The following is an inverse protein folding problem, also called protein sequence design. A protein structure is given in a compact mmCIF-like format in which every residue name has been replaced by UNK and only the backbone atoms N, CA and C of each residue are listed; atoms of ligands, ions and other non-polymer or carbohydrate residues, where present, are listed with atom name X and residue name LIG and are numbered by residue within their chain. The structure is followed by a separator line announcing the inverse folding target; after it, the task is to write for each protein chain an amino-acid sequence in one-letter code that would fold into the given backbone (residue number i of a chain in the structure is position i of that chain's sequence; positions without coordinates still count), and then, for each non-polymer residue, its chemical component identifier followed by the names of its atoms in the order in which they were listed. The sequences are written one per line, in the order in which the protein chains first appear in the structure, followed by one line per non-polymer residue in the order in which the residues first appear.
data_IF_654911318625
#
_entry.id   IF_654911318625
#
_cell.length_a   1.000
_cell.length_b   1.000
_cell.length_c   1.000
_cell.angle_alpha   90.00
_cell.angle_beta   90.00
_cell.angle_gamma   90.00
#
_symmetry.space_group_name_H-M   'P 1'
#
loop_
_entity.id
_entity.type
_entity.pdbx_description
1 polymer ?
#
# COMPACT_ATOMS: atom_id res chain seq x y z
N UNK A 1 30.16 30.48 67.33
CA UNK A 1 30.08 30.41 65.99
C UNK A 1 30.75 31.55 65.36
N UNK A 2 31.53 30.98 64.54
CA UNK A 2 32.82 32.30 63.69
C UNK A 2 32.07 32.77 62.40
N UNK A 3 31.88 34.29 62.04
CA UNK A 3 31.50 35.23 60.70
C UNK A 3 32.38 33.50 59.70
N UNK A 4 33.11 32.98 59.77
CA UNK A 4 33.73 32.34 58.96
C UNK A 4 32.68 30.85 58.60
N UNK A 5 32.78 30.29 60.11
CA UNK A 5 31.40 29.48 60.20
C UNK A 5 30.27 29.88 59.50
N UNK A 6 29.54 30.95 59.77
CA UNK A 6 28.12 31.65 58.61
C UNK A 6 28.46 31.49 57.43
N UNK A 7 29.84 32.15 56.79
CA UNK A 7 29.78 31.85 55.32
C UNK A 7 30.20 30.74 54.75
N UNK A 8 30.75 29.75 55.27
CA UNK A 8 30.88 28.45 54.82
C UNK A 8 29.76 27.79 54.73
N UNK A 9 28.67 28.02 55.57
CA UNK A 9 26.86 27.80 55.49
C UNK A 9 26.10 27.99 54.86
N UNK A 10 26.33 29.56 54.66
CA UNK A 10 25.61 30.18 53.41
C UNK A 10 26.07 29.63 52.15
N UNK A 11 27.62 29.49 51.74
CA UNK A 11 28.12 29.48 50.52
C UNK A 11 28.11 27.21 50.44
N UNK A 12 27.93 26.50 51.50
CA UNK A 12 27.24 25.02 51.09
C UNK A 12 25.92 24.88 51.12
N UNK A 13 25.12 25.54 51.73
CA UNK A 13 23.70 25.85 51.23
C UNK A 13 23.42 26.34 49.88
N UNK A 14 23.88 27.54 49.34
CA UNK A 14 24.35 27.99 47.91
C UNK A 14 24.40 27.29 47.20
N UNK A 15 25.38 26.58 47.04
CA UNK A 15 26.26 25.83 46.44
C UNK A 15 24.83 24.03 46.17
N UNK A 16 24.58 24.11 47.23
CA UNK A 16 23.51 23.04 47.05
C UNK A 16 22.43 22.94 46.29
N UNK A 17 21.03 24.52 46.60
CA UNK A 17 20.39 25.04 45.97
C UNK A 17 21.04 25.25 44.44
N UNK A 18 21.91 25.64 43.88
CA UNK A 18 23.00 25.50 42.34
C UNK A 18 22.43 24.28 41.53
N UNK A 19 22.89 23.25 42.75
CA UNK A 19 22.72 22.28 42.38
C UNK A 19 21.53 21.61 42.46
N UNK A 20 20.50 21.60 42.85
CA UNK A 20 19.34 21.52 42.84
C UNK A 20 18.60 21.93 41.58
N UNK A 21 18.53 23.81 41.47
CA UNK A 21 17.90 24.17 40.18
C UNK A 21 18.76 23.65 39.14
N UNK A 22 19.90 23.61 39.20
CA UNK A 22 20.30 23.04 37.61
C UNK A 22 20.01 21.47 37.46
N UNK A 23 19.32 20.82 38.38
CA UNK A 23 18.92 19.38 38.06
C UNK A 23 17.16 19.46 37.81
N UNK A 24 16.60 20.40 38.45
CA UNK A 24 15.21 20.41 38.10
C UNK A 24 15.72 21.45 37.06
N UNK A 25 16.38 22.02 36.40
CA UNK A 25 16.06 22.30 34.65
C UNK A 25 16.80 21.48 33.80
N UNK A 26 17.27 20.42 34.15
CA UNK A 26 17.70 19.79 32.84
C UNK A 26 16.76 18.56 33.20
N UNK A 27 16.14 18.24 34.55
CA UNK A 27 14.76 17.42 34.39
C UNK A 27 13.51 18.39 33.27
N UNK A 28 13.56 19.38 33.33
CA UNK A 28 12.13 19.67 32.71
C UNK A 28 12.89 19.97 31.48
N UNK A 29 13.93 19.70 31.01
CA UNK A 29 14.72 20.23 29.42
C UNK A 29 14.33 18.35 29.05
N UNK A 30 14.80 17.86 29.73
CA UNK A 30 14.64 16.07 29.51
C UNK A 30 12.99 15.72 29.35
N UNK A 31 12.31 16.16 29.89
CA UNK A 31 10.59 16.35 29.56
C UNK A 31 10.33 16.75 28.44
N UNK A 32 10.77 18.21 28.04
CA UNK A 32 10.60 18.46 27.06
C UNK A 32 11.15 18.01 25.21
N UNK A 33 12.25 17.05 25.80
CA UNK A 33 12.65 16.58 24.73
C UNK A 33 12.00 15.36 24.47
N UNK A 34 11.71 14.77 25.84
CA UNK A 34 10.35 13.47 25.26
C UNK A 34 9.13 13.82 24.96
N UNK A 35 8.71 14.91 25.11
CA UNK A 35 7.36 14.88 24.45
C UNK A 35 7.29 15.75 22.91
N UNK A 36 8.67 16.37 22.53
CA UNK A 36 8.44 16.73 21.94
C UNK A 36 9.13 15.56 20.24
N UNK A 37 10.07 14.37 21.15
CA UNK A 37 9.92 13.27 20.30
C UNK A 37 8.66 12.38 20.54
N UNK A 38 8.09 12.26 21.24
CA UNK A 38 6.61 11.77 20.85
C UNK A 38 6.28 12.52 20.19
N UNK A 39 5.59 13.83 20.03
CA UNK A 39 4.95 14.12 19.03
C UNK A 39 5.66 14.37 17.76
N UNK A 40 6.78 14.26 17.32
CA UNK A 40 7.33 13.80 16.34
C UNK A 40 6.82 12.53 15.45
N UNK A 41 7.38 11.47 16.32
CA UNK A 41 6.54 10.04 16.19
C UNK A 41 5.51 9.55 16.07
N UNK A 42 4.25 10.64 16.68
CA UNK A 42 3.19 10.96 16.30
C UNK A 42 2.62 11.23 14.67
N UNK A 43 3.24 12.28 14.50
CA UNK A 43 3.57 12.89 13.07
C UNK A 43 3.81 11.93 12.08
N UNK A 44 5.00 11.34 12.41
CA UNK A 44 5.39 10.79 11.24
C UNK A 44 4.69 9.12 11.26
N UNK A 45 3.87 8.71 12.00
CA UNK A 45 2.82 7.58 12.08
C UNK A 45 1.62 7.93 11.14
N UNK A 46 1.11 9.02 11.67
CA UNK A 46 -0.37 9.57 10.66
C UNK A 46 0.23 9.70 9.49
N UNK A 47 1.40 10.44 8.99
CA UNK A 47 2.05 10.59 7.86
C UNK A 47 1.80 9.39 7.23
N UNK A 48 2.76 8.45 7.55
CA UNK A 48 2.75 6.52 7.48
C UNK A 48 1.50 5.77 7.08
N UNK A 49 0.43 6.49 8.05
CA UNK A 49 -0.64 5.49 8.02
C UNK A 49 -1.85 5.85 6.70
N UNK A 50 -1.27 7.27 6.28
CA UNK A 50 -1.59 8.24 5.07
C UNK A 50 -1.42 7.48 4.10
N UNK A 51 0.22 7.34 3.45
CA UNK A 51 0.58 6.87 2.49
C UNK A 51 0.24 5.60 2.28
N UNK A 52 -0.10 4.15 3.57
CA UNK A 52 -0.63 3.18 3.61
C UNK A 52 -2.01 3.34 2.60
N UNK A 53 -2.85 3.81 3.17
CA UNK A 53 -4.10 4.40 2.75
C UNK A 53 -4.27 4.48 1.45
N UNK A 54 -3.00 5.54 1.02
CA UNK A 54 -3.49 5.86 -0.41
C UNK A 54 -2.85 4.72 -1.11
N UNK A 55 -2.12 3.97 -0.90
CA UNK A 55 -1.58 2.86 -1.88
C UNK A 55 -2.64 1.69 -1.98
N UNK A 56 -3.10 1.44 -1.05
CA UNK A 56 -4.42 0.42 -1.20
C UNK A 56 -5.00 1.07 -1.56
N UNK A 57 -5.61 2.62 -1.91
CA UNK A 57 -6.90 3.46 -2.74
C UNK A 57 -6.33 3.21 -3.87
N UNK A 58 -5.26 3.03 -4.29
CA UNK A 58 -4.32 3.09 -5.83
C UNK A 58 -4.66 1.61 -6.08
N UNK A 59 -4.16 0.49 -5.40
CA UNK A 59 -4.31 -0.73 -6.00
C UNK A 59 -5.72 -1.61 -6.27
N UNK A 60 -6.78 -0.80 -5.29
CA UNK A 60 -8.05 -1.15 -5.81
C UNK A 60 -8.68 -0.52 -6.98
N UNK A 61 -8.27 0.58 -6.95
CA UNK A 61 -8.50 1.69 -8.54
C UNK A 61 -8.39 0.88 -10.04
N UNK A 62 -7.20 0.08 -9.65
CA UNK A 62 -6.16 -0.82 -10.46
C UNK A 62 -7.31 -2.15 -10.69
N UNK A 63 -7.51 -2.48 -9.78
CA UNK A 63 -8.32 -4.12 -9.36
C UNK A 63 -9.45 -3.58 -9.99
N UNK A 64 -9.90 -2.40 -9.93
CA UNK A 64 -11.90 -1.97 -10.22
C UNK A 64 -11.61 -2.07 -12.02
N UNK A 65 -10.49 -1.06 -12.51
CA UNK A 65 -10.15 -0.99 -13.33
C UNK A 65 -9.54 -2.43 -14.36
N UNK A 66 -8.98 -3.15 -13.84
CA UNK A 66 -8.76 -4.19 -14.56
C UNK A 66 -10.25 -5.24 -14.91
N UNK A 67 -10.69 -5.00 -13.59
CA UNK A 67 -12.01 -6.12 -13.39
C UNK A 67 -12.86 -5.95 -14.81
N UNK A 68 -12.99 -4.65 -15.41
CA UNK A 68 -13.82 -4.43 -16.87
C UNK A 68 -13.20 -4.85 -18.04
N UNK A 69 -12.13 -5.44 -18.06
CA UNK A 69 -11.20 -6.36 -18.73
C UNK A 69 -11.81 -8.17 -18.69
N UNK A 70 -11.77 -8.10 -17.31
CA UNK A 70 -12.43 -9.08 -17.26
C UNK A 70 -13.96 -9.98 -17.54
N UNK A 71 -14.83 -9.21 -16.60
CA UNK A 71 -16.16 -8.85 -17.05
C UNK A 71 -16.75 -8.99 -18.57
N UNK A 72 -15.72 -8.31 -19.65
CA UNK A 72 -15.83 -8.13 -21.02
C UNK A 72 -15.79 -9.75 -21.72
N UNK A 73 -14.01 -10.16 -21.05
CA UNK A 73 -14.15 -11.39 -21.64
C UNK A 73 -15.05 -12.86 -21.00
N UNK A 74 -15.65 -12.43 -19.65
CA UNK A 74 -17.04 -13.27 -19.21
C UNK A 74 -17.82 -13.33 -19.99
N UNK A 75 -18.67 -11.97 -20.31
CA UNK A 75 -20.01 -11.86 -21.42
C UNK A 75 -19.41 -12.35 -22.64
N UNK A 76 -18.75 -12.77 -22.99
CA UNK A 76 -18.19 -13.30 -24.54
C UNK A 76 -18.89 -12.04 -25.46
N UNK A 77 -18.80 -11.52 -25.13
CA UNK A 77 -19.21 -9.73 -26.19
C UNK A 77 -18.63 -10.01 -27.05
N UNK A 78 -17.36 -10.53 -27.69
CA UNK A 78 -16.34 -10.26 -28.81
C UNK A 78 -16.21 -11.43 -29.88
N UNK A 79 -15.90 -10.99 -31.44
CA UNK A 79 -15.17 -11.94 -32.05
C UNK A 79 -13.68 -12.51 -32.09
N UNK A 80 -12.98 -11.79 -31.39
CA UNK A 80 -11.42 -12.09 -31.39
C UNK A 80 -11.06 -11.42 -30.49
N UNK A 81 -9.84 -11.40 -29.65
CA UNK A 81 -9.12 -10.81 -28.83
C UNK A 81 -8.08 -10.46 -29.25
N UNK A 82 -7.15 -9.47 -29.07
CA UNK A 82 -5.38 -9.45 -29.02
C UNK A 82 -4.95 -9.13 -27.58
N UNK A 83 -3.62 -9.34 -27.65
CA UNK A 83 -2.92 -8.20 -26.15
C UNK A 83 -1.60 -8.03 -27.02
N UNK A 84 -1.27 -7.15 -26.86
CA UNK A 84 0.44 -6.13 -27.00
C UNK A 84 0.78 -6.09 -25.43
N UNK A 85 1.86 -5.92 -25.20
CA UNK A 85 2.60 -5.45 -24.35
C UNK A 85 3.72 -4.55 -24.46
N UNK A 86 3.41 -3.20 -23.56
CA UNK A 86 4.09 -2.18 -23.58
C UNK A 86 4.70 -2.17 -21.86
N UNK A 87 6.08 -2.24 -21.96
CA UNK A 87 6.21 -2.11 -20.44
C UNK A 87 5.80 -2.97 -19.39
N UNK A 88 5.02 -2.56 -18.36
CA UNK A 88 3.96 -2.96 -17.37
C UNK A 88 2.40 -2.89 -17.18
N UNK A 89 2.41 -2.85 -18.93
CA UNK A 89 0.74 -2.27 -19.43
C UNK A 89 0.65 -3.16 -20.45
N UNK A 90 -0.75 -4.46 -20.50
CA UNK A 90 -1.17 -4.58 -21.50
C UNK A 90 -2.27 -3.94 -22.26
N UNK A 91 -2.05 -4.04 -23.55
CA UNK A 91 -3.20 -3.30 -23.76
C UNK A 91 -4.15 -4.73 -24.73
N UNK A 92 -5.07 -4.22 -24.35
CA UNK A 92 -6.20 -5.61 -24.67
C UNK A 92 -6.89 -5.39 -25.92
N UNK A 93 -7.54 -5.42 -27.03
CA UNK A 93 -8.07 -4.77 -27.39
C UNK A 93 -9.06 -6.21 -28.61
N UNK A 94 -10.39 -5.83 -28.24
CA UNK A 94 -11.24 -6.66 -28.65
C UNK A 94 -12.08 -6.58 -30.19
N UNK A 95 -12.34 -7.39 -30.35
CA UNK A 95 -13.05 -7.33 -31.99
C UNK A 95 -14.28 -7.44 -31.54
N UNK A 96 -15.15 -6.55 -31.60
CA UNK A 96 -16.23 -6.37 -31.36
C UNK A 96 -17.00 -5.31 -31.99
N UNK A 97 -16.51 -4.61 -32.42
CA UNK A 97 -17.32 -3.77 -33.76
C UNK A 97 -17.70 -4.55 -34.55
N UNK A 98 -19.26 -4.53 -35.06
CA UNK A 98 -19.62 -5.01 -35.93
C UNK A 98 -20.13 -3.87 -37.59
N UNK A 99 -20.12 -4.53 -38.86
CA UNK A 99 -20.34 -3.80 -39.75
C UNK A 99 -21.54 -4.44 -40.46
N UNK A 100 -22.69 -4.49 -41.06
CA UNK A 100 -23.75 -5.06 -41.80
C UNK A 100 -23.39 -5.15 -42.69
N UNK A 101 -22.74 -4.44 -43.68
CA UNK A 101 -21.96 -4.59 -44.85
C UNK A 101 -21.10 -3.91 -44.86
N UNK A 102 -19.59 -4.78 -44.73
CA UNK A 102 -19.79 -6.01 -45.49
C UNK A 102 -20.19 -7.54 -44.86
N UNK A 103 -20.88 -7.30 -43.50
CA UNK A 103 -21.07 -8.07 -42.46
C UNK A 103 -19.48 -8.69 -42.04
N UNK A 104 -18.72 -7.92 -41.50
CA UNK A 104 -17.71 -7.81 -40.80
C UNK A 104 -17.38 -7.13 -39.59
N UNK A 105 -16.73 -8.05 -38.50
CA UNK A 105 -16.22 -7.40 -37.05
C UNK A 105 -14.98 -6.83 -37.62
N UNK A 106 -14.51 -6.08 -36.60
CA UNK A 106 -13.42 -5.10 -36.27
C UNK A 106 -13.03 -4.99 -35.45
N UNK A 107 -11.88 -4.16 -34.61
CA UNK A 107 -11.46 -4.17 -33.26
C UNK A 107 -11.75 -2.89 -33.31
N UNK A 108 -12.75 -2.53 -32.52
CA UNK A 108 -13.67 -1.28 -31.61
C UNK A 108 -13.27 -0.84 -30.43
N UNK A 109 -13.35 -2.06 -29.21
CA UNK A 109 -12.62 -2.33 -28.16
C UNK A 109 -11.21 -1.98 -27.74
N UNK A 110 -10.89 -0.98 -27.04
CA UNK A 110 -8.82 -0.95 -26.73
C UNK A 110 -9.40 -0.99 -25.12
N UNK A 111 -8.78 -1.63 -24.04
CA UNK A 111 -8.60 -1.70 -22.65
C UNK A 111 -7.35 -1.89 -22.19
N UNK A 112 -6.74 -0.95 -21.28
CA UNK A 112 -5.08 -0.91 -20.38
C UNK A 112 -6.02 -1.95 -19.13
N UNK A 113 -4.69 -3.31 -19.43
CA UNK A 113 -4.72 -3.79 -18.25
C UNK A 113 -3.15 -3.67 -17.94
N UNK A 114 -2.76 -3.78 -16.52
CA UNK A 114 -1.78 -2.59 -15.79
C UNK A 114 -2.04 -3.94 -14.77
N UNK A 115 -0.57 -3.98 -14.37
CA UNK A 115 -0.12 -4.79 -13.39
C UNK A 115 -0.08 -4.31 -12.11
N UNK A 116 -0.25 -4.90 -10.85
CA UNK A 116 -0.70 -4.39 -9.52
C UNK A 116 0.67 -4.14 -8.92
N UNK A 117 1.09 -3.13 -8.09
CA UNK A 117 2.27 -2.54 -7.43
C UNK A 117 1.88 -2.05 -5.88
N UNK A 118 2.72 -2.51 -5.51
CA UNK A 118 2.46 -1.94 -3.89
C UNK A 118 3.73 -1.31 -3.77
N UNK A 119 3.92 -0.28 -3.19
CA UNK A 119 4.93 0.53 -3.04
C UNK A 119 5.73 0.16 -1.32
N UNK A 120 4.66 -0.28 -1.12
CA UNK A 120 4.54 -0.36 1.33
C UNK A 120 5.65 -0.93 1.97
N UNK A 121 6.56 -1.21 0.97
CA UNK A 121 7.57 -2.05 1.38
C UNK A 121 8.64 -0.75 2.31
N UNK A 122 8.90 0.28 1.92
CA UNK A 122 9.72 1.43 2.00
C UNK A 122 9.11 2.08 3.52
N UNK A 123 7.95 1.81 3.58
CA UNK A 123 7.22 2.16 4.62
C UNK A 123 7.21 1.28 5.50
N UNK A 124 7.28 -0.20 5.28
CA UNK A 124 7.08 -1.53 6.47
C UNK A 124 7.88 -1.36 7.61
N UNK A 125 9.45 -1.04 7.54
CA UNK A 125 10.44 -1.02 8.71
C UNK A 125 10.02 0.23 9.67
N UNK A 126 9.26 1.36 9.18
CA UNK A 126 8.96 2.52 9.76
C UNK A 126 7.48 2.08 11.13
N UNK A 127 6.42 1.81 9.66
CA UNK A 127 5.28 0.80 11.05
C UNK A 127 6.07 0.02 11.72
N UNK A 128 6.77 -0.84 11.70
CA UNK A 128 7.10 -1.87 12.22
C UNK A 128 8.08 -1.82 13.31
N UNK A 129 7.93 -0.30 13.94
CA UNK A 129 8.16 0.09 15.23
C UNK A 129 6.83 -0.11 16.36
N UNK A 130 5.55 0.23 15.89
CA UNK A 130 4.08 0.54 15.82
C UNK A 130 3.56 -0.53 16.18
N UNK A 131 3.03 -1.25 15.35
CA UNK A 131 2.64 -2.34 15.11
C UNK A 131 3.33 -3.50 14.00
N UNK A 132 3.67 -4.89 15.15
CA UNK A 132 4.50 -5.57 14.17
C UNK A 132 3.33 -6.67 13.10
N UNK A 133 2.10 -6.62 13.77
CA UNK A 133 1.26 -8.01 12.98
C UNK A 133 0.89 -7.19 11.31
N UNK A 134 0.98 -6.09 11.10
CA UNK A 134 0.85 -5.36 10.10
C UNK A 134 2.16 -5.64 9.53
N UNK A 135 2.59 -6.00 9.24
CA UNK A 135 4.20 -6.20 8.77
C UNK A 135 4.02 -7.69 7.91
N UNK A 136 3.52 -8.56 8.83
CA UNK A 136 3.17 -9.93 8.00
C UNK A 136 1.64 -10.05 7.08
N UNK A 137 0.69 -8.73 7.20
CA UNK A 137 -0.04 -8.20 6.19
C UNK A 137 0.28 -7.75 5.04
N UNK A 138 1.48 -7.12 5.41
CA UNK A 138 1.92 -5.78 4.22
C UNK A 138 2.65 -7.47 3.29
N UNK A 139 3.30 -7.99 3.71
CA UNK A 139 4.39 -9.00 3.22
C UNK A 139 3.45 -9.99 2.40
N UNK A 140 2.02 -10.34 3.29
CA UNK A 140 1.46 -10.78 2.73
C UNK A 140 0.44 -10.32 1.57
N UNK A 141 0.31 -8.93 1.14
CA UNK A 141 -0.12 -8.52 0.12
C UNK A 141 0.89 -8.60 -0.71
N UNK A 142 1.75 -8.12 -0.38
CA UNK A 142 3.36 -8.18 -1.80
C UNK A 142 2.98 -9.68 -2.41
N UNK A 143 2.83 -11.14 -1.52
CA UNK A 143 3.21 -11.93 -2.14
C UNK A 143 1.64 -12.29 -2.71
N UNK A 144 1.10 -11.80 -2.26
CA UNK A 144 -0.70 -12.09 -3.21
C UNK A 144 -0.59 -11.15 -4.92
N UNK A 145 0.25 -9.91 -4.57
CA UNK A 145 0.39 -8.91 -5.65
C UNK A 145 1.11 -9.51 -6.88
N UNK A 146 2.69 -10.59 -6.35
CA UNK A 146 3.09 -11.25 -7.10
C UNK A 146 2.35 -12.56 -7.52
N UNK A 147 1.43 -12.66 -7.33
CA UNK A 147 0.21 -14.25 -7.58
C UNK A 147 -0.39 -13.87 -8.50
N UNK A 148 -1.03 -12.71 -8.32
CA UNK A 148 -1.82 -12.04 -9.43
C UNK A 148 -1.41 -11.81 -10.77
N UNK A 149 0.18 -10.83 -10.13
CA UNK A 149 0.67 -10.30 -11.08
C UNK A 149 1.08 -11.64 -12.37
N UNK A 150 1.58 -12.39 -12.01
CA UNK A 150 1.79 -13.93 -12.83
C UNK A 150 0.51 -14.45 -13.25
N UNK A 151 -0.61 -14.78 -12.19
CA UNK A 151 -1.98 -14.53 -13.12
C UNK A 151 -2.00 -13.80 -14.39
N UNK A 152 -2.08 -12.61 -14.13
CA UNK A 152 -2.38 -11.66 -15.26
C UNK A 152 -1.61 -12.15 -16.24
N UNK A 153 -0.11 -12.16 -16.36
CA UNK A 153 0.70 -12.46 -17.71
C UNK A 153 0.21 -13.58 -17.96
N UNK A 154 0.27 -14.36 -17.45
CA UNK A 154 -0.15 -16.08 -17.88
C UNK A 154 -1.17 -15.67 -18.76
N UNK A 155 -2.22 -14.96 -18.40
CA UNK A 155 -3.58 -14.82 -19.00
C UNK A 155 -3.25 -14.12 -20.80
N UNK A 156 -2.58 -12.82 -20.66
CA UNK A 156 -2.53 -12.02 -21.05
C UNK A 156 -1.76 -12.95 -22.50
N UNK A 157 -0.33 -13.45 -22.13
CA UNK A 157 0.78 -14.30 -23.32
C UNK A 157 -0.42 -15.43 -23.91
N UNK A 158 -1.61 -15.62 -23.29
CA UNK A 158 -2.12 -16.92 -23.76
C UNK A 158 -3.69 -16.38 -24.88
N UNK A 159 -3.62 -14.94 -24.49
CA UNK A 159 -4.80 -14.30 -25.31
C UNK A 159 -5.59 -14.67 -26.55
N UNK A 160 -4.05 -14.46 -27.49
CA UNK A 160 -4.14 -14.84 -28.96
C UNK A 160 -4.13 -16.53 -29.12
N UNK A 161 -4.13 -17.39 -28.03
CA UNK A 161 -4.18 -18.93 -28.53
C UNK A 161 -5.02 -19.50 -27.92
N UNK A 162 -5.83 -19.15 -26.95
CA UNK A 162 -6.67 -19.80 -26.02
C UNK A 162 -7.98 -20.07 -26.94
N UNK A 163 -9.23 -20.35 -26.78
CA UNK A 163 -10.48 -20.95 -26.96
C UNK A 163 -10.94 -19.96 -25.88
N UNK A 164 -12.58 -19.35 -26.14
CA UNK A 164 -13.06 -18.45 -25.65
C UNK A 164 -13.44 -18.85 -24.16
N UNK A 165 -14.12 -20.17 -23.90
CA UNK A 165 -13.68 -21.17 -22.82
C UNK A 165 -12.79 -21.39 -21.99
N UNK A 166 -11.68 -21.50 -22.40
CA UNK A 166 -10.06 -20.83 -21.73
C UNK A 166 -9.85 -20.21 -21.23
N UNK A 167 -10.28 -18.83 -21.73
CA UNK A 167 -10.05 -17.66 -21.17
C UNK A 167 -11.15 -17.23 -20.53
N UNK A 168 -12.13 -17.73 -20.12
CA UNK A 168 -12.60 -17.56 -18.72
C UNK A 168 -12.33 -18.37 -17.63
N UNK A 169 -11.61 -19.61 -17.82
CA UNK A 169 -11.09 -20.23 -16.70
C UNK A 169 -9.84 -19.43 -16.05
N UNK A 170 -9.11 -18.93 -16.96
CA UNK A 170 -7.90 -18.24 -16.65
C UNK A 170 -8.21 -16.75 -16.28
N UNK A 171 -9.48 -16.01 -16.72
CA UNK A 171 -10.14 -14.66 -16.33
C UNK A 171 -10.33 -15.01 -14.76
N UNK A 172 -11.68 -15.93 -14.42
CA UNK A 172 -11.49 -16.05 -13.18
C UNK A 172 -10.44 -16.95 -11.91
N UNK A 173 -9.33 -17.12 -12.57
CA UNK A 173 -7.93 -17.25 -11.73
C UNK A 173 -7.25 -15.72 -11.49
N UNK A 174 -7.53 -14.85 -12.11
CA UNK A 174 -7.12 -13.73 -12.06
C UNK A 174 -8.12 -12.50 -10.93
N UNK A 175 -9.37 -13.32 -11.47
CA UNK A 175 -10.64 -12.78 -10.22
C UNK A 175 -10.58 -13.02 -8.95
N UNK A 176 -9.81 -14.13 -8.42
CA UNK A 176 -9.81 -15.13 -7.40
C UNK A 176 -8.65 -14.85 -6.93
N UNK A 177 -7.47 -14.08 -7.19
CA UNK A 177 -6.01 -13.35 -7.19
C UNK A 177 -6.84 -12.00 -6.20
N UNK A 178 -7.49 -11.39 -7.32
CA UNK A 178 -7.96 -10.14 -7.33
C UNK A 178 -9.32 -9.81 -5.92
N UNK A 179 -9.91 -10.89 -5.58
CA UNK A 179 -10.48 -10.87 -4.43
C UNK A 179 -10.00 -10.91 -2.99
N UNK A 180 -8.45 -11.80 -3.11
CA UNK A 180 -7.61 -12.30 -1.87
C UNK A 180 -6.61 -10.97 -1.55
N UNK A 181 -6.52 -9.90 -2.60
CA UNK A 181 -5.83 -8.73 -2.65
C UNK A 181 -6.67 -8.09 -2.15
N UNK A 182 -8.19 -7.80 -2.09
CA UNK A 182 -8.82 -7.02 -2.21
C UNK A 182 -9.10 -6.96 -0.46
N UNK A 183 -9.52 -8.37 -0.61
CA UNK A 183 -9.57 -8.85 1.26
C UNK A 183 -8.60 -8.67 2.05
N UNK A 184 -7.14 -8.51 1.97
CA UNK A 184 -5.71 -8.45 2.82
C UNK A 184 -5.87 -6.94 2.82
N UNK A 185 -6.35 -5.86 1.36
CA UNK A 185 -6.08 -4.16 1.79
C UNK A 185 -7.51 -4.35 2.55
N UNK A 186 -8.40 -4.70 2.73
CA UNK A 186 -8.88 -4.28 3.42
C UNK A 186 -9.03 -4.70 5.25
N UNK A 187 -8.05 -5.57 5.36
CA UNK A 187 -7.88 -6.26 6.84
C UNK A 187 -6.84 -4.57 7.26
N UNK A 188 -5.92 -4.72 6.16
CA UNK A 188 -4.43 -3.70 6.40
C UNK A 188 -5.28 -2.23 6.54
N UNK A 189 -6.59 -1.75 6.10
CA UNK A 189 -6.96 -0.38 6.34
C UNK A 189 -7.72 -0.62 7.90
N UNK A 190 -8.04 -1.80 7.90
CA UNK A 190 -8.78 -2.17 9.85
C UNK A 190 -7.93 -1.70 10.22
N UNK A 191 -6.39 -2.25 10.58
CA UNK A 191 -5.55 -2.66 11.13
C UNK A 191 -5.13 -0.87 11.58
N UNK A 192 -4.92 -0.17 10.36
CA UNK A 192 -4.55 1.02 10.44
C UNK A 192 -5.34 2.13 11.04
N UNK A 193 -6.74 1.97 11.12
CA UNK A 193 -7.33 2.87 11.07
C UNK A 193 -8.21 2.68 12.84
N UNK A 194 -7.89 1.81 13.06
CA UNK A 194 -8.44 1.25 14.58
C UNK A 194 -7.09 1.61 15.95
N UNK A 195 -5.81 2.04 15.01
CA UNK A 195 -4.89 2.43 16.08
C UNK A 195 -4.79 4.42 15.62
#
# INVERSE_FOLDING_TARGET
MTLVEKFSIIGSVASAIAIVVSFTFFTIQRQEDIARRNSDRNNELLALKKIILSNCQQLRKIIEENSKILNKIEMKSYAGIEAKQAGETFYINFKDGYTEKPRKYYWKTSLRFYLLRSNLEKEVLVIAKHNVEIIDLILGLNLLIDSANDSIRFMCNKLYLSTIDALIGKANIVKNDFEKVMQTIDLVEGQITLQ
#
